data_IF_980147596855
#
_entry.id   IF_980147596855
#
_cell.length_a   1.000
_cell.length_b   1.000
_cell.length_c   1.000
_cell.angle_alpha   90.00
_cell.angle_beta   90.00
_cell.angle_gamma   90.00
#
_symmetry.space_group_name_H-M   'P 1'
#
loop_
_entity.id
_entity.type
_entity.pdbx_description
1 polymer ?
#
# COMPACT_ATOMS: atom_id res chain seq x y z
N UNK A 1 19.59 -46.68 62.40
CA UNK A 1 20.42 -47.15 61.15
C UNK A 1 19.75 -47.07 59.69
N UNK A 2 20.74 -46.21 59.23
CA UNK A 2 20.76 -46.63 57.67
C UNK A 2 20.78 -47.71 57.08
N UNK A 3 20.41 -48.13 55.65
CA UNK A 3 20.17 -47.59 54.27
C UNK A 3 19.46 -47.33 53.77
N UNK A 4 18.72 -46.43 52.48
CA UNK A 4 20.05 -45.89 51.19
C UNK A 4 19.42 -47.21 50.01
N UNK A 5 18.66 -46.78 49.00
CA UNK A 5 18.03 -47.29 48.36
C UNK A 5 17.55 -46.06 46.81
N UNK A 6 18.62 -45.52 46.13
CA UNK A 6 18.57 -44.96 45.24
C UNK A 6 18.00 -45.14 43.88
N UNK A 7 16.80 -45.02 43.27
CA UNK A 7 16.40 -45.24 42.59
C UNK A 7 16.68 -44.13 41.51
N UNK A 8 17.30 -44.00 40.31
CA UNK A 8 17.44 -42.98 39.45
C UNK A 8 16.27 -42.32 38.42
N UNK A 9 16.47 -41.19 38.04
CA UNK A 9 15.68 -40.13 37.24
C UNK A 9 15.88 -40.55 35.90
N UNK A 10 14.58 -40.80 35.75
CA UNK A 10 14.42 -40.61 34.21
C UNK A 10 13.46 -39.62 33.51
N UNK A 11 13.40 -38.10 33.65
CA UNK A 11 12.77 -37.41 33.54
C UNK A 11 12.57 -37.77 31.83
N UNK A 12 11.27 -37.67 31.36
CA UNK A 12 10.81 -37.78 29.73
C UNK A 12 11.41 -36.48 29.15
N UNK A 13 12.61 -36.74 27.79
CA UNK A 13 12.76 -35.20 27.14
C UNK A 13 11.46 -34.82 26.72
N UNK A 14 11.17 -33.55 26.77
CA UNK A 14 10.15 -33.15 26.11
C UNK A 14 10.63 -33.12 24.37
N UNK A 15 10.15 -33.77 23.30
CA UNK A 15 10.00 -33.75 22.10
C UNK A 15 9.95 -32.28 21.52
N UNK A 16 10.82 -31.73 20.09
CA UNK A 16 10.75 -30.66 20.33
C UNK A 16 9.59 -30.05 19.23
N UNK A 17 8.54 -29.47 19.85
CA UNK A 17 7.21 -29.11 18.69
C UNK A 17 7.91 -28.05 18.31
N UNK A 18 7.92 -28.47 17.04
CA UNK A 18 8.04 -27.04 15.58
C UNK A 18 7.13 -26.31 16.01
N UNK A 19 7.66 -24.86 16.53
CA UNK A 19 7.32 -24.12 16.47
C UNK A 19 7.50 -23.13 15.03
N UNK A 20 6.24 -23.67 14.58
CA UNK A 20 5.65 -22.73 13.15
C UNK A 20 5.77 -21.08 13.55
N UNK A 21 6.58 -20.55 12.75
CA UNK A 21 6.86 -19.41 12.88
C UNK A 21 5.23 -18.48 12.58
N UNK A 22 5.12 -18.33 13.41
CA UNK A 22 3.88 -17.55 12.90
C UNK A 22 4.61 -16.21 12.00
N UNK A 23 3.75 -16.18 10.68
CA UNK A 23 4.48 -14.87 10.52
C UNK A 23 4.23 -13.97 10.98
N UNK A 24 4.89 -12.94 11.42
CA UNK A 24 4.42 -11.92 12.18
C UNK A 24 3.65 -10.24 10.92
N UNK A 25 2.67 -10.86 11.43
CA UNK A 25 1.80 -9.60 11.13
C UNK A 25 2.52 -8.33 11.24
N UNK A 26 3.09 -7.68 9.69
CA UNK A 26 3.46 -6.33 10.08
C UNK A 26 3.13 -4.92 10.85
N UNK A 27 3.38 -4.27 12.28
CA UNK A 27 2.88 -3.79 12.93
C UNK A 27 1.96 -2.56 12.71
N UNK A 28 1.04 -2.31 12.90
CA UNK A 28 -0.20 -1.01 12.92
C UNK A 28 1.16 -0.04 12.22
N UNK A 29 0.34 0.48 11.54
CA UNK A 29 0.11 1.52 10.04
C UNK A 29 -0.20 2.84 10.47
N UNK A 30 0.98 3.94 10.65
CA UNK A 30 -0.18 5.18 11.00
C UNK A 30 0.65 6.08 9.17
N UNK A 31 -0.88 6.27 9.26
CA UNK A 31 -1.22 7.37 7.76
C UNK A 31 -1.73 8.71 7.90
N UNK A 32 -0.67 9.10 7.30
CA UNK A 32 -0.77 10.82 6.70
C UNK A 32 -1.21 10.88 5.65
N UNK A 33 -2.80 11.89 5.30
CA UNK A 33 -3.34 11.92 4.06
C UNK A 33 -3.26 13.57 4.21
N UNK A 34 -2.25 14.11 3.46
CA UNK A 34 -2.30 15.43 3.27
C UNK A 34 -3.00 15.61 1.85
N UNK A 35 -4.03 16.51 1.65
CA UNK A 35 -4.28 17.55 0.92
C UNK A 35 -3.65 18.27 0.25
N UNK A 36 -2.76 18.55 -1.16
CA UNK A 36 -2.24 19.12 -1.69
C UNK A 36 -2.92 19.82 -2.83
N UNK A 37 -3.54 21.00 -2.78
CA UNK A 37 -4.43 21.62 -3.42
C UNK A 37 -2.90 22.67 -4.60
N UNK A 38 -2.71 22.48 -5.84
CA UNK A 38 -1.58 23.08 -6.47
C UNK A 38 -2.41 24.33 -6.82
N UNK A 39 -2.22 25.66 -5.89
CA UNK A 39 -2.80 26.79 -6.48
C UNK A 39 -2.24 27.70 -7.48
N UNK A 40 -1.31 27.47 -8.06
CA UNK A 40 -0.58 28.14 -9.22
C UNK A 40 0.20 27.79 -10.06
N UNK A 41 -0.16 28.95 -11.38
CA UNK A 41 0.45 28.89 -12.75
C UNK A 41 1.06 27.65 -13.77
N UNK A 42 0.59 27.35 -14.58
CA UNK A 42 0.38 26.74 -15.85
C UNK A 42 1.62 25.45 -16.30
N UNK A 43 2.07 24.69 -15.10
CA UNK A 43 2.95 23.94 -15.34
C UNK A 43 2.91 22.54 -14.65
N UNK A 44 3.09 21.29 -15.36
CA UNK A 44 3.18 20.36 -15.24
C UNK A 44 3.92 19.62 -14.16
N UNK A 45 4.00 18.98 -13.52
CA UNK A 45 4.84 18.92 -12.23
C UNK A 45 5.49 16.98 -12.71
N UNK A 46 5.89 16.75 -12.90
CA UNK A 46 6.87 15.38 -12.82
C UNK A 46 7.76 14.82 -12.19
N UNK A 47 7.00 13.39 -11.55
CA UNK A 47 8.13 12.60 -11.07
C UNK A 47 8.36 13.52 -9.42
N UNK A 48 6.64 13.49 -9.08
CA UNK A 48 6.82 14.02 -7.17
C UNK A 48 7.48 12.87 -6.34
N UNK A 49 7.83 12.98 -5.51
CA UNK A 49 8.26 12.45 -4.22
C UNK A 49 8.40 12.95 -3.21
N UNK A 50 7.90 12.29 -2.26
CA UNK A 50 8.06 12.59 -0.64
C UNK A 50 8.79 12.14 -0.14
N UNK A 51 9.84 12.76 0.90
CA UNK A 51 10.75 12.73 1.60
C UNK A 51 10.11 12.91 2.84
N UNK A 52 10.49 11.77 4.00
CA UNK A 52 9.91 12.66 5.40
C UNK A 52 11.17 12.21 6.54
N UNK A 53 11.71 13.37 7.35
CA UNK A 53 12.54 13.04 8.11
C UNK A 53 12.04 12.99 9.86
N UNK A 54 12.05 11.89 10.54
CA UNK A 54 11.63 11.74 11.98
C UNK A 54 12.88 12.18 13.00
N UNK A 55 12.89 13.45 13.09
CA UNK A 55 13.98 14.17 14.39
C UNK A 55 14.43 13.12 15.41
N UNK A 56 15.72 11.94 15.61
CA UNK A 56 16.20 11.63 16.33
C UNK A 56 15.47 10.16 16.17
N UNK A 57 15.73 9.83 14.81
CA UNK A 57 15.63 7.75 13.93
C UNK A 57 16.48 7.57 13.36
N UNK A 58 16.77 6.76 13.42
CA UNK A 58 17.97 6.37 11.88
C UNK A 58 16.86 5.75 10.89
N UNK A 59 16.54 5.20 10.96
CA UNK A 59 15.26 4.49 10.05
C UNK A 59 14.17 4.10 9.91
N UNK A 60 12.91 4.90 9.70
CA UNK A 60 11.69 4.64 9.37
C UNK A 60 11.03 4.28 8.14
N UNK A 61 10.74 3.29 8.01
CA UNK A 61 10.26 2.93 7.04
C UNK A 61 8.58 3.75 6.14
N UNK A 62 9.22 4.53 5.12
CA UNK A 62 7.63 5.44 4.90
C UNK A 62 7.98 4.70 3.14
N UNK A 63 6.43 4.56 3.10
CA UNK A 63 5.94 4.88 1.39
C UNK A 63 4.91 5.70 1.33
N UNK A 64 5.01 6.59 0.05
CA UNK A 64 4.36 7.78 -0.47
C UNK A 64 4.14 7.75 -1.58
N UNK A 65 2.72 8.02 -1.93
CA UNK A 65 1.88 8.18 -3.12
C UNK A 65 1.00 8.99 -3.36
N UNK A 66 1.19 9.87 -4.69
CA UNK A 66 0.58 10.72 -5.00
C UNK A 66 -0.66 10.09 -5.66
N UNK A 67 -2.13 10.98 -5.42
CA UNK A 67 -3.50 10.24 -6.13
C UNK A 67 -4.38 11.46 -6.80
N UNK A 68 -4.58 11.25 -7.94
CA UNK A 68 -5.23 11.97 -8.42
C UNK A 68 -6.70 12.35 -7.82
N UNK A 69 -7.35 13.46 -8.20
CA UNK A 69 -9.23 13.14 -7.60
C UNK A 69 -9.71 13.65 -8.71
N UNK A 70 -10.56 12.52 -9.39
CA UNK A 70 -11.62 13.12 -10.06
C UNK A 70 -13.40 13.20 -9.80
N UNK A 71 -13.49 14.34 -9.96
CA UNK A 71 -15.07 14.57 -9.26
C UNK A 71 -15.31 14.59 -8.31
N UNK A 72 -13.99 14.69 -7.05
CA UNK A 72 -14.32 14.35 -5.48
C UNK A 72 -13.80 13.26 -5.52
N UNK A 73 -13.54 12.44 -6.24
CA UNK A 73 -13.02 10.56 -6.41
C UNK A 73 -11.92 10.53 -6.00
N UNK A 74 -11.00 9.84 -4.98
CA UNK A 74 -9.91 9.83 -5.02
C UNK A 74 -9.32 8.37 -5.87
N UNK A 75 -9.12 8.40 -7.29
CA UNK A 75 -9.48 7.18 -8.38
C UNK A 75 -7.87 6.53 -8.62
N UNK A 76 -6.67 7.39 -8.88
CA UNK A 76 -5.43 6.57 -9.90
C UNK A 76 -4.43 6.69 -8.45
N UNK A 77 -3.40 6.61 -8.83
CA UNK A 77 -1.98 6.74 -8.45
C UNK A 77 -1.54 7.60 -9.46
N UNK A 78 -0.82 8.26 -9.64
CA UNK A 78 -0.15 9.34 -10.75
C UNK A 78 1.22 10.12 -9.93
N UNK A 79 2.57 10.07 -11.44
CA UNK A 79 3.34 10.23 -11.39
C UNK A 79 3.72 11.57 -11.94
N UNK A 80 2.23 12.22 -12.26
CA UNK A 80 2.34 13.56 -13.15
C UNK A 80 1.23 14.25 -12.91
N UNK A 81 1.39 15.53 -12.20
CA UNK A 81 0.31 16.26 -12.05
C UNK A 81 0.18 17.12 -12.62
N UNK A 82 -1.26 17.53 -13.51
CA UNK A 82 -1.08 18.76 -14.13
C UNK A 82 -1.80 19.72 -13.80
N UNK A 83 -1.65 20.89 -14.49
CA UNK A 83 -2.28 22.70 -13.59
C UNK A 83 -3.51 22.23 -13.07
N UNK A 84 -4.15 22.67 -12.12
CA UNK A 84 -5.25 22.68 -11.70
C UNK A 84 -5.73 21.59 -11.30
N UNK A 85 -5.29 20.52 -11.61
CA UNK A 85 -5.50 18.92 -10.87
C UNK A 85 -5.55 19.00 -9.97
N UNK A 86 -6.34 18.40 -8.97
CA UNK A 86 -6.51 17.77 -7.48
C UNK A 86 -5.65 16.63 -7.36
N UNK A 87 -4.90 17.04 -5.89
CA UNK A 87 -3.89 15.21 -6.11
C UNK A 87 -3.86 15.36 -4.38
N UNK A 88 -4.35 14.15 -4.22
CA UNK A 88 -4.01 13.73 -2.65
C UNK A 88 -2.16 13.37 -2.54
N UNK A 89 -1.85 13.86 -1.27
CA UNK A 89 -0.37 13.10 -1.11
C UNK A 89 -0.65 12.58 -0.01
N UNK A 90 -0.48 10.94 0.32
CA UNK A 90 -0.05 10.22 1.25
C UNK A 90 1.05 9.56 1.80
N UNK A 91 1.45 9.30 3.06
CA UNK A 91 2.34 9.51 3.24
C UNK A 91 2.13 7.73 4.32
N UNK A 92 2.97 6.66 4.51
CA UNK A 92 2.12 6.05 5.45
C UNK A 92 4.30 5.39 6.20
N UNK A 93 3.88 5.33 7.33
CA UNK A 93 5.20 5.47 8.37
C UNK A 93 4.77 3.99 9.00
N UNK A 94 5.89 3.45 9.43
CA UNK A 94 6.19 2.48 10.11
C UNK A 94 5.84 3.22 11.55
N UNK A 95 5.52 2.78 12.75
CA UNK A 95 4.94 2.91 14.01
C UNK A 95 7.11 3.87 14.21
N UNK A 96 6.58 4.48 14.68
CA UNK A 96 7.88 5.39 15.52
C UNK A 96 7.83 4.78 17.09
N UNK A 97 9.20 4.62 17.16
CA UNK A 97 9.31 4.49 19.07
C UNK A 97 9.39 5.32 19.81
N UNK A 98 8.37 5.52 20.77
CA UNK A 98 8.15 6.61 21.97
C UNK A 98 9.52 5.72 22.83
N UNK A 99 10.57 6.33 22.92
CA UNK A 99 11.60 5.81 23.49
C UNK A 99 11.92 6.87 24.93
N UNK A 100 12.29 7.98 24.31
CA UNK A 100 12.72 9.39 25.11
C UNK A 100 11.57 10.49 25.49
N UNK A 101 10.52 10.71 24.51
CA UNK A 101 9.31 11.24 24.03
C UNK A 101 8.64 10.69 24.25
N UNK A 102 7.01 11.59 24.24
CA UNK A 102 5.29 10.74 24.00
C UNK A 102 5.08 11.61 22.79
N UNK A 103 6.20 12.11 21.92
CA UNK A 103 5.98 12.96 20.56
C UNK A 103 6.93 12.79 19.75
N UNK A 104 6.99 12.62 18.45
CA UNK A 104 7.46 13.03 17.39
C UNK A 104 7.25 14.21 16.58
N UNK A 105 8.18 14.62 15.96
CA UNK A 105 8.03 15.50 14.90
C UNK A 105 8.25 15.15 13.27
N UNK A 106 7.57 14.90 12.72
CA UNK A 106 7.94 14.85 11.01
C UNK A 106 7.78 15.49 10.45
N UNK A 107 8.95 16.16 9.65
CA UNK A 107 9.75 16.45 8.61
C UNK A 107 9.81 16.51 7.50
N UNK A 108 8.94 17.11 6.34
CA UNK A 108 8.37 16.47 5.06
C UNK A 108 8.98 17.58 3.88
N UNK A 109 9.41 17.06 2.89
CA UNK A 109 9.62 17.46 1.65
C UNK A 109 9.29 16.67 0.55
N UNK A 110 8.60 17.71 -0.61
CA UNK A 110 8.14 17.63 -1.53
C UNK A 110 9.23 17.70 -2.77
N UNK A 111 9.65 16.84 -3.62
CA UNK A 111 10.38 17.09 -4.65
C UNK A 111 9.85 16.94 -6.35
N UNK A 112 9.63 17.19 -7.08
CA UNK A 112 9.73 17.33 -8.53
C UNK A 112 9.78 18.08 -9.29
N UNK A 113 9.73 17.71 -10.57
CA UNK A 113 10.36 18.32 -11.65
C UNK A 113 9.39 19.11 -12.20
N UNK A 114 10.07 20.68 -12.81
CA UNK A 114 9.02 21.26 -13.69
C UNK A 114 10.18 21.71 -14.86
N UNK A 115 9.95 21.63 -16.00
CA UNK A 115 10.74 22.11 -17.04
C UNK A 115 11.90 21.77 -17.32
N UNK A 116 12.44 20.17 -17.01
CA UNK A 116 13.38 19.47 -16.57
C UNK A 116 14.10 20.02 -15.40
N UNK A 117 14.40 20.81 -14.76
CA UNK A 117 14.74 21.41 -13.26
C UNK A 117 13.98 21.02 -11.95
N UNK A 118 14.70 20.41 -11.60
CA UNK A 118 14.42 20.55 -9.79
C UNK A 118 13.71 21.57 -8.83
N UNK A 119 12.48 20.62 -7.92
CA UNK A 119 12.47 21.80 -7.30
C UNK A 119 12.12 20.63 -5.92
N UNK A 120 12.00 21.53 -4.61
CA UNK A 120 11.27 20.62 -4.04
C UNK A 120 10.37 22.59 -2.75
N UNK A 121 9.56 21.95 -2.13
CA UNK A 121 8.57 22.62 -1.32
C UNK A 121 7.98 21.52 0.15
N UNK A 122 8.54 22.30 1.07
CA UNK A 122 8.25 21.89 2.38
C UNK A 122 6.89 21.22 2.48
N UNK A 123 6.95 20.77 3.36
CA UNK A 123 5.75 19.61 3.81
C UNK A 123 5.07 20.57 5.29
N UNK A 124 4.19 21.01 5.75
CA UNK A 124 4.21 21.02 6.59
C UNK A 124 4.64 20.44 8.15
N UNK A 125 4.67 20.70 9.04
CA UNK A 125 5.69 19.64 10.47
C UNK A 125 4.46 19.03 10.91
N UNK A 126 4.39 17.91 10.87
CA UNK A 126 3.22 16.97 11.45
C UNK A 126 3.72 16.23 12.97
N UNK A 127 2.98 16.57 13.74
CA UNK A 127 3.26 16.18 15.27
C UNK A 127 2.71 14.99 15.14
N UNK A 128 3.39 13.59 15.70
CA UNK A 128 2.80 12.34 16.14
C UNK A 128 2.70 12.02 17.70
N UNK A 129 2.05 11.83 18.50
CA UNK A 129 1.89 11.47 19.59
C UNK A 129 1.65 9.95 20.30
N UNK A 130 2.08 9.43 21.11
CA UNK A 130 2.67 8.05 21.15
C UNK A 130 1.18 7.98 22.13
N UNK A 131 0.26 8.89 22.46
CA UNK A 131 -1.02 8.41 22.84
C UNK A 131 -1.82 8.22 21.63
N UNK A 132 -2.28 8.52 20.27
CA UNK A 132 -3.30 8.83 19.00
C UNK A 132 -2.53 7.06 18.93
N UNK A 133 -1.27 6.19 19.17
CA UNK A 133 -0.69 5.42 18.79
C UNK A 133 -1.26 4.04 19.58
N UNK A 134 -2.01 4.50 20.64
CA UNK A 134 -2.48 3.43 21.82
C UNK A 134 -3.84 2.58 21.48
N UNK A 135 -4.39 3.72 21.02
CA UNK A 135 -6.07 3.51 20.75
C UNK A 135 -6.54 3.50 19.62
N UNK A 136 -5.46 2.83 18.89
CA UNK A 136 -5.88 2.03 16.92
C UNK A 136 -6.53 3.50 16.35
N UNK A 137 -5.94 4.71 16.95
CA UNK A 137 -6.28 5.94 16.39
C UNK A 137 -5.86 6.74 14.68
N UNK A 138 -4.56 6.17 15.02
CA UNK A 138 -3.73 6.28 13.67
C UNK A 138 -4.19 4.78 12.79
N UNK A 139 -4.70 3.69 13.26
CA UNK A 139 -5.08 2.50 11.78
C UNK A 139 -6.36 3.06 11.32
N UNK A 140 -6.38 1.97 10.36
CA UNK A 140 -7.40 2.24 9.51
C UNK A 140 -9.09 2.21 9.84
N UNK A 141 -9.29 3.08 10.16
CA UNK A 141 -10.80 3.28 10.62
C UNK A 141 -12.16 3.82 9.42
N UNK A 142 -12.71 2.81 8.92
CA UNK A 142 -13.77 3.35 7.95
C UNK A 142 -14.76 4.11 8.97
N UNK A 143 -15.06 4.41 9.87
CA UNK A 143 -16.34 4.96 10.68
C UNK A 143 -16.36 6.71 11.02
N UNK A 144 -14.99 6.98 10.32
CA UNK A 144 -14.86 8.72 10.23
C UNK A 144 -13.30 8.98 9.21
N UNK A 145 -13.62 9.98 8.34
CA UNK A 145 -12.96 10.34 7.20
C UNK A 145 -12.32 8.84 6.56
N UNK A 146 -13.65 8.62 5.49
CA UNK A 146 -13.51 7.05 5.02
C UNK A 146 -12.53 7.39 3.87
N UNK A 147 -12.84 8.15 3.19
CA UNK A 147 -11.36 8.68 2.09
C UNK A 147 -9.48 8.53 2.41
N UNK A 148 -9.31 9.21 3.71
CA UNK A 148 -7.99 8.87 4.61
C UNK A 148 -8.00 7.32 4.41
N UNK A 149 -8.50 6.89 5.10
CA UNK A 149 -8.29 5.19 5.35
C UNK A 149 -8.57 4.52 4.06
N UNK A 150 -9.18 4.88 2.70
CA UNK A 150 -9.22 4.09 1.97
C UNK A 150 -7.84 4.49 0.91
N UNK A 151 -7.05 5.92 0.83
CA UNK A 151 -5.71 5.83 0.84
C UNK A 151 -4.85 5.42 1.35
N UNK A 152 -4.78 5.01 2.82
CA UNK A 152 -4.19 4.47 4.07
C UNK A 152 -4.39 3.09 3.21
N UNK A 153 -5.33 2.47 3.04
CA UNK A 153 -4.87 0.72 2.94
C UNK A 153 -4.50 1.16 1.31
N UNK A 154 -5.10 1.60 0.30
CA UNK A 154 -4.35 1.45 -1.09
C UNK A 154 -3.02 2.04 -1.32
N UNK A 155 -2.77 2.66 0.10
CA UNK A 155 -1.20 3.11 -0.23
C UNK A 155 -0.08 1.88 0.29
N UNK A 156 -0.64 0.88 1.08
CA UNK A 156 0.37 -0.09 1.88
C UNK A 156 -0.25 -1.26 1.01
N UNK A 157 -1.20 -1.20 0.09
CA UNK A 157 -1.43 -2.60 -0.77
C UNK A 157 -0.95 -2.74 -1.99
N UNK A 158 -0.69 -4.57 -2.86
CA UNK A 158 -0.84 -4.59 -4.02
C UNK A 158 -1.84 -4.23 -4.67
N UNK A 159 -1.78 -3.86 -6.02
CA UNK A 159 -2.76 -3.41 -6.81
C UNK A 159 -2.88 -5.12 -7.71
N UNK A 160 -4.45 -5.51 -8.42
CA UNK A 160 -4.69 -5.63 -9.57
C UNK A 160 -6.20 -5.68 -10.19
N UNK A 161 -5.64 -5.20 -11.22
CA UNK A 161 -7.44 -5.10 -11.92
C UNK A 161 -7.48 -6.63 -13.15
N UNK A 162 -8.92 -6.46 -12.65
CA UNK A 162 -9.35 -8.04 -13.04
C UNK A 162 -10.94 -7.54 -13.95
N UNK A 163 -11.07 -8.18 -15.26
CA UNK A 163 -12.56 -8.10 -16.15
C UNK A 163 -12.98 -9.26 -15.75
N UNK A 164 -14.07 -8.59 -16.03
CA UNK A 164 -15.29 -9.81 -15.76
C UNK A 164 -16.18 -9.20 -16.98
N UNK A 165 -16.45 -10.28 -18.03
CA UNK A 165 -18.07 -10.29 -18.96
C UNK A 165 -18.61 -10.22 -18.30
N UNK A 166 -19.99 -9.03 -18.26
CA UNK A 166 -21.29 -9.11 -18.06
C UNK A 166 -22.39 -9.13 -19.05
N UNK A 167 -22.26 -8.33 -20.15
CA UNK A 167 -23.15 -8.20 -21.07
C UNK A 167 -23.96 -9.11 -21.47
N UNK A 168 -22.97 -10.41 -22.27
CA UNK A 168 -23.37 -11.33 -22.81
C UNK A 168 -23.80 -12.99 -21.76
N UNK A 169 -24.06 -12.51 -20.32
CA UNK A 169 -24.26 -13.18 -18.79
C UNK A 169 -24.90 -13.14 -17.64
N UNK A 170 -25.92 -13.07 -18.17
CA UNK A 170 -27.12 -12.50 -17.24
C UNK A 170 -26.91 -13.14 -15.74
N UNK A 171 -27.24 -12.26 -14.86
CA UNK A 171 -26.93 -13.16 -13.72
C UNK A 171 -25.85 -12.69 -12.83
N UNK A 172 -24.31 -12.19 -13.75
CA UNK A 172 -23.40 -12.20 -12.93
C UNK A 172 -23.39 -11.43 -12.09
N UNK A 173 -23.89 -9.68 -12.43
CA UNK A 173 -23.61 -8.92 -11.88
C UNK A 173 -24.37 -9.21 -10.29
N UNK A 174 -25.29 -9.81 -9.88
CA UNK A 174 -25.90 -10.30 -8.95
C UNK A 174 -24.79 -11.58 -8.13
N UNK A 175 -24.25 -12.59 -9.19
CA UNK A 175 -23.49 -13.07 -8.91
C UNK A 175 -22.15 -12.64 -7.87
N UNK A 176 -21.82 -11.39 -8.64
CA UNK A 176 -20.75 -10.79 -7.52
C UNK A 176 -21.17 -10.11 -6.22
N UNK A 177 -22.47 -9.70 -6.54
CA UNK A 177 -22.80 -8.86 -5.55
C UNK A 177 -23.45 -10.16 -4.17
N UNK A 178 -23.41 -11.55 -4.53
CA UNK A 178 -23.29 -12.73 -3.76
C UNK A 178 -22.24 -12.94 -3.57
N UNK A 179 -20.96 -12.93 -4.21
CA UNK A 179 -19.84 -13.36 -3.60
C UNK A 179 -18.88 -11.96 -2.67
N UNK A 180 -19.22 -10.74 -3.06
CA UNK A 180 -19.15 -9.91 -1.70
C UNK A 180 -19.41 -10.02 -0.30
N UNK A 181 -20.89 -10.68 -0.57
CA UNK A 181 -21.55 -10.73 0.75
C UNK A 181 -21.16 -12.10 1.34
N UNK A 182 -20.93 -13.08 0.48
CA UNK A 182 -20.39 -14.40 0.94
C UNK A 182 -19.19 -14.00 1.56
N UNK A 183 -17.98 -13.37 1.31
CA UNK A 183 -16.73 -12.85 1.44
C UNK A 183 -16.68 -11.77 2.72
N UNK A 184 -17.82 -11.42 2.96
CA UNK A 184 -17.99 -10.37 3.81
C UNK A 184 -17.13 -9.25 3.79
N UNK A 185 -17.36 -9.10 2.47
CA UNK A 185 -17.29 -7.37 1.43
C UNK A 185 -18.43 -6.50 2.61
N UNK A 186 -18.00 -5.46 3.00
CA UNK A 186 -18.98 -4.37 3.10
C UNK A 186 -18.47 -3.22 2.25
N UNK A 187 -19.59 -2.36 1.73
CA UNK A 187 -19.90 -1.31 0.95
C UNK A 187 -19.30 -0.25 2.15
N UNK A 188 -18.59 0.80 1.62
CA UNK A 188 -17.85 1.05 2.49
C UNK A 188 -18.23 2.85 1.62
N UNK A 189 -18.29 2.83 0.75
CA UNK A 189 -19.06 4.00 -0.24
C UNK A 189 -19.17 3.41 -1.49
N UNK A 190 -19.82 4.74 -2.60
CA UNK A 190 -20.47 3.72 -3.57
C UNK A 190 -18.90 3.29 -4.36
N UNK A 191 -19.61 2.13 -4.55
CA UNK A 191 -18.56 1.05 -5.81
C UNK A 191 -17.61 0.31 -5.14
N UNK A 192 -16.87 0.94 -3.68
CA UNK A 192 -16.41 0.45 -2.70
C UNK A 192 -16.14 -0.60 -1.55
N UNK A 193 -15.96 -1.75 -1.47
CA UNK A 193 -16.02 -2.76 -0.43
C UNK A 193 -15.29 -3.02 0.14
N UNK A 194 -14.93 -3.23 1.30
CA UNK A 194 -14.04 -3.78 2.09
C UNK A 194 -14.24 -4.68 3.15
N UNK A 195 -13.34 -5.64 3.46
CA UNK A 195 -13.54 -6.63 4.28
C UNK A 195 -12.95 -6.21 6.10
N UNK A 196 -13.79 -6.00 7.00
CA UNK A 196 -13.00 -5.11 8.27
C UNK A 196 -13.29 -6.52 8.97
N UNK A 197 -14.11 -7.78 9.04
CA UNK A 197 -13.43 -8.77 10.33
C UNK A 197 -12.57 -9.23 10.19
N UNK A 198 -12.17 -10.13 11.11
CA UNK A 198 -10.63 -10.83 11.96
C UNK A 198 -10.99 -11.69 9.99
N UNK A 199 -9.77 -12.16 9.83
CA UNK A 199 -9.65 -13.47 8.98
C UNK A 199 -8.51 -13.21 7.85
N UNK A 200 -8.26 -14.32 6.93
CA UNK A 200 -7.09 -14.22 5.38
C UNK A 200 -7.69 -12.89 4.85
N UNK A 201 -9.12 -12.03 4.58
CA UNK A 201 -9.02 -11.25 3.87
C UNK A 201 -9.22 -9.77 4.57
N UNK A 202 -8.89 -9.39 5.87
CA UNK A 202 -9.42 -8.40 6.25
C UNK A 202 -8.34 -7.46 5.55
N UNK A 203 -9.10 -6.16 5.59
CA UNK A 203 -8.15 -4.83 4.76
C UNK A 203 -8.16 -5.31 3.27
N UNK A 204 -8.91 -6.31 2.81
CA UNK A 204 -8.85 -6.77 1.24
C UNK A 204 -9.83 -5.58 0.78
N UNK A 205 -9.59 -4.96 -0.44
CA UNK A 205 -10.12 -3.78 -0.98
C UNK A 205 -10.69 -4.28 -2.34
N UNK A 206 -12.42 -4.08 -2.57
CA UNK A 206 -12.31 -3.81 -4.17
C UNK A 206 -13.05 -2.71 -4.65
N UNK A 207 -12.87 -2.30 -5.69
CA UNK A 207 -13.76 -1.05 -6.06
C UNK A 207 -14.35 -1.38 -7.64
N UNK A 208 -15.14 -1.34 -7.69
CA UNK A 208 -15.65 -1.80 -8.79
C UNK A 208 -16.08 -0.52 -9.97
N UNK A 209 -15.08 -0.65 -11.11
CA UNK A 209 -15.44 0.67 -11.93
C UNK A 209 -16.34 0.24 -13.04
N UNK A 210 -16.95 1.09 -13.66
CA UNK A 210 -17.58 1.65 -14.59
C UNK A 210 -18.05 0.79 -15.54
N UNK A 211 -18.44 0.04 -15.83
CA UNK A 211 -18.89 -0.76 -17.08
C UNK A 211 -18.96 -0.22 -18.34
N UNK A 212 -17.55 -0.97 -18.88
CA UNK A 212 -16.96 -0.03 -20.14
C UNK A 212 -17.18 -1.63 -21.82
N UNK A 213 -17.90 -1.70 -22.69
CA UNK A 213 -17.67 -2.46 -23.67
C UNK A 213 -18.24 -3.74 -23.01
N UNK A 214 -19.32 -3.73 -21.98
CA UNK A 214 -19.60 -4.87 -21.18
C UNK A 214 -19.04 -5.55 -20.59
N UNK A 215 -17.74 -5.06 -20.14
CA UNK A 215 -16.89 -5.66 -19.30
C UNK A 215 -16.95 -4.80 -17.67
N UNK A 216 -17.13 -5.32 -17.02
CA UNK A 216 -16.86 -5.18 -15.39
C UNK A 216 -15.68 -4.90 -14.90
N UNK A 217 -14.91 -3.53 -14.75
CA UNK A 217 -13.57 -3.80 -13.72
C UNK A 217 -13.54 -4.00 -12.96
N UNK A 218 -12.41 -4.53 -12.08
CA UNK A 218 -12.60 -4.49 -10.51
C UNK A 218 -11.42 -4.12 -10.12
N UNK A 219 -10.75 -3.13 -9.35
CA UNK A 219 -9.59 -3.24 -8.85
C UNK A 219 -9.18 -3.79 -7.44
N UNK A 220 -8.24 -4.70 -7.34
CA UNK A 220 -8.63 -5.46 -5.96
C UNK A 220 -6.82 -4.75 -5.25
N UNK A 221 -7.06 -4.70 -4.16
CA UNK A 221 -5.92 -3.91 -2.94
C UNK A 221 -5.97 -5.15 -2.01
N UNK A 222 -4.68 -5.62 -2.02
CA UNK A 222 -4.76 -6.52 -0.87
C UNK A 222 -3.43 -6.28 0.30
N UNK A 223 -2.99 -6.26 1.24
CA UNK A 223 -1.64 -6.23 2.07
C UNK A 223 -0.21 -6.87 1.23
N UNK A 224 -0.59 -8.24 0.89
CA UNK A 224 0.00 -8.94 0.67
C UNK A 224 0.10 -9.82 -0.66
N UNK A 225 0.73 -10.58 -1.26
CA UNK A 225 0.80 -11.20 -2.48
C UNK A 225 0.32 -12.69 -2.58
N UNK A 226 -0.07 -13.24 -1.30
CA UNK A 226 -0.90 -14.57 -0.85
C UNK A 226 -2.24 -14.06 -0.83
N UNK A 227 -2.93 -12.68 0.12
CA UNK A 227 -3.98 -12.58 0.38
C UNK A 227 -4.27 -12.20 -1.73
N UNK A 228 -3.72 -11.61 -2.26
CA UNK A 228 -4.39 -11.35 -3.59
C UNK A 228 -4.22 -12.37 -4.53
N UNK A 229 -3.33 -13.75 -4.09
CA UNK A 229 -3.46 -14.81 -4.88
C UNK A 229 -4.07 -15.91 -4.39
N UNK A 230 -5.37 -15.39 -3.55
CA UNK A 230 -6.59 -16.18 -3.03
C UNK A 230 -7.70 -15.68 -3.21
N UNK A 231 -7.72 -13.99 -3.27
CA UNK A 231 -8.64 -13.25 -3.55
C UNK A 231 -8.98 -13.82 -5.27
N UNK A 232 -7.86 -13.85 -6.30
CA UNK A 232 -7.75 -13.98 -7.69
C UNK A 232 -8.40 -15.43 -7.91
N UNK A 233 -8.06 -16.33 -6.80
CA UNK A 233 -8.64 -17.66 -7.09
C UNK A 233 -10.01 -17.59 -6.89
N UNK A 234 -10.68 -17.55 -5.71
CA UNK A 234 -12.02 -17.17 -5.32
C UNK A 234 -12.68 -16.43 -6.30
N UNK A 235 -12.39 -15.11 -7.23
CA UNK A 235 -13.03 -14.78 -8.24
C UNK A 235 -12.70 -15.61 -9.32
N UNK A 236 -11.75 -16.69 -10.02
CA UNK A 236 -11.90 -17.90 -10.58
C UNK A 236 -12.81 -18.68 -10.86
N UNK A 237 -13.09 -18.86 -9.72
CA UNK A 237 -14.22 -20.28 -8.84
C UNK A 237 -15.66 -19.85 -9.63
N UNK A 238 -15.65 -18.38 -9.43
CA UNK A 238 -16.94 -17.82 -9.57
C UNK A 238 -17.31 -16.94 -11.27
N UNK A 239 -16.07 -16.78 -11.68
CA UNK A 239 -15.85 -15.83 -13.04
C UNK A 239 -14.90 -16.82 -13.53
N UNK A 240 -14.68 -17.94 -14.23
CA UNK A 240 -13.86 -18.67 -14.80
C UNK A 240 -12.90 -17.82 -16.08
N UNK A 241 -13.94 -17.05 -16.62
CA UNK A 241 -13.30 -16.50 -18.10
C UNK A 241 -12.83 -15.23 -17.71
N UNK A 242 -12.58 -14.75 -16.20
CA UNK A 242 -11.66 -13.28 -16.08
C UNK A 242 -10.55 -13.21 -16.33
N UNK A 243 -10.36 -12.26 -16.90
CA UNK A 243 -8.98 -11.34 -17.46
C UNK A 243 -8.04 -10.63 -16.03
N UNK A 244 -6.82 -11.28 -16.13
CA UNK A 244 -6.51 -10.15 -14.64
C UNK A 244 -5.27 -9.44 -16.08
N UNK A 245 -5.00 -8.08 -15.70
CA UNK A 245 -4.45 -6.97 -16.20
C UNK A 245 -3.15 -7.44 -15.29
N UNK A 246 -1.98 -7.43 -15.63
CA UNK A 246 -0.98 -7.35 -14.78
C UNK A 246 -0.05 -6.27 -15.08
N UNK A 247 -0.53 -4.97 -13.91
CA UNK A 247 0.39 -3.99 -13.92
C UNK A 247 1.66 -4.10 -14.45
N UNK A 248 1.93 -3.06 -15.48
CA UNK A 248 3.50 -3.12 -16.34
C UNK A 248 3.91 -2.89 -15.42
N UNK A 249 4.50 -3.21 -14.02
CA UNK A 249 5.81 -3.44 -13.11
C UNK A 249 7.05 -3.99 -13.62
N UNK A 250 7.00 -5.02 -14.75
CA UNK A 250 7.66 -5.84 -15.04
C UNK A 250 8.64 -5.19 -16.09
N UNK A 251 7.78 -4.67 -17.04
CA UNK A 251 8.11 -3.56 -18.17
C UNK A 251 9.08 -2.82 -17.69
N UNK A 252 8.47 -1.57 -16.09
CA UNK A 252 9.12 -0.37 -15.45
C UNK A 252 10.24 -0.87 -15.24
N UNK A 253 10.39 -2.35 -14.59
CA UNK A 253 11.52 -3.17 -13.60
C UNK A 253 12.74 -3.01 -14.62
N UNK A 254 12.56 -3.14 -16.31
CA UNK A 254 13.27 -3.68 -17.26
C UNK A 254 13.67 -2.28 -17.61
N UNK A 255 12.98 -1.23 -17.90
CA UNK A 255 13.20 -0.05 -18.57
C UNK A 255 14.38 1.20 -17.30
N UNK A 256 13.71 0.34 -16.00
CA UNK A 256 14.84 1.03 -14.66
C UNK A 256 16.16 0.38 -14.78
N UNK A 257 16.08 -1.19 -15.01
CA UNK A 257 17.14 -1.62 -15.07
C UNK A 257 17.97 -1.06 -16.19
N UNK A 258 17.51 -1.38 -17.72
CA UNK A 258 17.94 -0.34 -18.77
C UNK A 258 18.88 0.66 -18.53
N UNK A 259 18.05 1.70 -17.75
CA UNK A 259 18.33 2.74 -17.79
C UNK A 259 19.92 3.07 -17.04
N UNK A 260 19.33 2.13 -15.56
CA UNK A 260 20.60 1.78 -14.87
C UNK A 260 21.99 1.33 -15.73
N UNK A 261 22.20 0.24 -16.27
CA UNK A 261 23.09 -0.06 -17.26
C UNK A 261 23.34 1.04 -18.33
N UNK A 262 22.39 1.29 -18.84
CA UNK A 262 22.99 2.75 -20.02
C UNK A 262 23.94 4.14 -19.05
N UNK A 263 23.74 4.28 -17.54
CA UNK A 263 24.18 5.50 -16.78
C UNK A 263 25.94 4.63 -16.53
N UNK A 264 25.68 3.04 -16.55
CA UNK A 264 27.19 2.41 -16.25
C UNK A 264 27.95 2.98 -17.48
N UNK A 265 27.58 2.80 -18.60
CA UNK A 265 28.11 2.58 -19.83
C UNK A 265 28.80 3.47 -20.30
N UNK A 266 28.13 5.09 -19.52
CA UNK A 266 28.20 6.32 -20.49
C UNK A 266 29.61 6.94 -18.80
N UNK A 267 29.61 6.70 -17.68
CA UNK A 267 30.26 6.99 -16.54
C UNK A 267 29.36 7.94 -15.71
N UNK A 268 28.06 8.21 -15.81
CA UNK A 268 27.18 8.60 -15.06
C UNK A 268 28.06 8.91 -13.91
N UNK A 269 27.90 10.14 -13.17
CA UNK A 269 27.86 10.71 -12.17
C UNK A 269 27.54 9.83 -10.50
N UNK A 270 28.33 9.62 -9.61
CA UNK A 270 27.91 8.69 -8.78
C UNK A 270 26.53 8.68 -8.23
N UNK A 271 26.20 10.24 -8.02
CA UNK A 271 24.67 10.44 -7.46
C UNK A 271 23.77 9.63 -8.55
N UNK A 272 23.95 9.96 -9.78
CA UNK A 272 22.54 9.64 -10.87
C UNK A 272 22.83 8.12 -10.89
N UNK A 273 24.73 7.34 -10.67
CA UNK A 273 24.05 5.71 -10.56
C UNK A 273 23.19 5.51 -9.14
N UNK A 274 23.69 6.14 -7.79
CA UNK A 274 22.92 5.71 -6.61
C UNK A 274 21.35 5.92 -7.14
N UNK A 275 20.96 6.73 -7.61
CA UNK A 275 19.46 6.78 -8.04
C UNK A 275 18.75 5.92 -8.76
N UNK A 276 19.55 5.70 -9.61
CA UNK A 276 18.55 4.44 -11.02
C UNK A 276 18.85 3.32 -10.27
N UNK A 277 20.22 2.96 -9.23
CA UNK A 277 20.03 1.62 -8.82
C UNK A 277 18.76 1.24 -7.67
N UNK A 278 18.79 2.52 -6.82
CA UNK A 278 17.41 2.64 -6.01
C UNK A 278 15.86 2.54 -6.70
N UNK A 279 15.61 2.86 -7.82
CA UNK A 279 14.72 2.47 -8.27
C UNK A 279 14.69 1.26 -9.38
N UNK A 280 15.78 0.73 -9.42
CA UNK A 280 16.43 -0.17 -10.46
C UNK A 280 15.28 -1.27 -9.00
N UNK A 281 15.75 -0.97 -7.56
CA UNK A 281 15.48 -2.03 -6.56
C UNK A 281 13.90 -1.86 -5.69
N UNK A 282 13.31 -0.72 -6.23
CA UNK A 282 12.44 -0.28 -5.99
C UNK A 282 11.01 -1.00 -7.05
N UNK A 283 11.84 -1.46 -7.99
CA UNK A 283 10.57 -1.89 -9.14
C UNK A 283 11.19 -3.66 -9.40
N UNK A 284 12.54 -3.83 -8.83
CA UNK A 284 12.36 -5.57 -8.55
C UNK A 284 11.66 -6.11 -7.68
N UNK A 285 12.10 -5.28 -6.52
CA UNK A 285 11.48 -6.42 -4.94
C UNK A 285 9.55 -6.09 -4.97
N UNK A 286 9.11 -5.39 -5.86
CA UNK A 286 7.32 -5.62 -5.65
C UNK A 286 7.22 -6.80 -6.57
#
# INVERSE_FOLDING_TARGET
MKPEATRHTVMPMPVPSATRQLVREPPLVDVFAGRFIQRSYCAVLYDPQIYIDLKGYDEIAASSKFWSVVNGIVCYQTDVIQSRQEVVATIVLDLPKFEEDSFCDAYGMISYQVNEKQYQTPVPTIRLLAEETVDNNCGIKFSNNIEHSILALKSTSIEKTVGIQIEHHPGRGERLLGFLEEKSFEEICADVYVVKTTGTLVFCLIEILPIVEGEARLRIFSRSGSQMNIMLRLLRDQFPDMTVQDNDNGVHAAISLLEELKLYLRNGSTSEQQMARIKTDLFVIQ
#
